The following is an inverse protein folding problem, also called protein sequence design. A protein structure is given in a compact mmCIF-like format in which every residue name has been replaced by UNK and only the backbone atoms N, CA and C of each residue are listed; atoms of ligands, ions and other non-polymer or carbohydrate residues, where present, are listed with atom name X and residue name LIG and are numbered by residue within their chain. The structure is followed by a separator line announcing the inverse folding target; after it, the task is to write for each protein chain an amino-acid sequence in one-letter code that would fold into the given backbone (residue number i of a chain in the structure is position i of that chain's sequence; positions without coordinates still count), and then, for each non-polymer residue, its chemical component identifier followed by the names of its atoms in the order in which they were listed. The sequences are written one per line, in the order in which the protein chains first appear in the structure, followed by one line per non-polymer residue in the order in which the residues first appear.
data_IF_182968972193
#
_entry.id   IF_182968972193
#
_cell.length_a   1.000
_cell.length_b   1.000
_cell.length_c   1.000
_cell.angle_alpha   90.00
_cell.angle_beta   90.00
_cell.angle_gamma   90.00
#
_symmetry.space_group_name_H-M   'P 1'
#
loop_
_entity.id
_entity.type
_entity.pdbx_description
1 polymer ?
#
# COMPACT_ATOMS: atom_id res chain seq x y z
N UNK A 1 -79.31 5.48 -46.60
CA UNK A 1 -78.21 5.13 -46.16
C UNK A 1 -78.71 4.25 -45.11
N UNK A 2 -78.10 3.19 -44.89
CA UNK A 2 -77.52 2.62 -43.31
C UNK A 2 -75.77 1.92 -42.99
N UNK A 3 -75.58 2.82 -42.14
CA UNK A 3 -74.09 2.64 -41.66
C UNK A 3 -74.05 1.58 -40.60
N UNK A 4 -73.65 0.41 -40.70
CA UNK A 4 -72.96 -0.57 -39.64
C UNK A 4 -71.70 -0.23 -38.97
N UNK A 5 -71.75 -0.21 -37.91
CA UNK A 5 -70.19 -0.24 -37.28
C UNK A 5 -69.43 -1.50 -36.40
N UNK A 6 -68.72 -1.35 -37.65
CA UNK A 6 -67.55 -2.78 -37.14
C UNK A 6 -66.80 -2.20 -36.06
N UNK A 7 -66.64 -3.17 -34.95
CA UNK A 7 -66.32 -3.29 -33.67
C UNK A 7 -64.76 -3.68 -34.40
N UNK A 8 -63.65 -3.20 -33.76
CA UNK A 8 -62.43 -3.59 -33.62
C UNK A 8 -62.06 -4.14 -32.30
N UNK A 9 -62.04 -5.23 -31.88
CA UNK A 9 -61.69 -5.52 -30.55
C UNK A 9 -59.92 -5.91 -30.99
N UNK A 10 -59.15 -4.90 -30.37
CA UNK A 10 -57.72 -5.35 -30.10
C UNK A 10 -57.35 -5.99 -29.08
N UNK A 11 -56.98 -6.51 -29.27
CA UNK A 11 -56.43 -7.68 -27.81
C UNK A 11 -55.23 -7.32 -27.70
N UNK A 12 -55.23 -7.57 -25.95
CA UNK A 12 -54.03 -7.17 -25.33
C UNK A 12 -52.78 -8.40 -25.23
N UNK A 13 -51.98 -7.76 -25.67
CA UNK A 13 -50.12 -8.85 -25.57
C UNK A 13 -50.45 -8.49 -24.44
N UNK A 14 -50.50 -9.54 -23.13
CA UNK A 14 -49.62 -9.63 -22.05
C UNK A 14 -48.19 -9.95 -22.18
N UNK A 15 -47.34 -9.03 -21.97
CA UNK A 15 -45.99 -8.71 -22.24
C UNK A 15 -45.87 -8.61 -20.78
N UNK A 16 -45.21 -10.25 -20.30
CA UNK A 16 -44.37 -10.25 -18.78
C UNK A 16 -43.58 -9.39 -18.54
N UNK A 17 -43.72 -8.79 -17.94
CA UNK A 17 -42.38 -7.54 -17.36
C UNK A 17 -41.41 -8.58 -16.67
N UNK A 18 -40.07 -8.43 -17.95
CA UNK A 18 -39.12 -9.24 -17.07
C UNK A 18 -38.55 -8.04 -16.05
N UNK A 19 -38.35 -8.36 -14.66
CA UNK A 19 -37.88 -7.57 -13.59
C UNK A 19 -36.57 -7.11 -13.79
N UNK A 20 -36.09 -5.99 -13.73
CA UNK A 20 -34.46 -5.63 -13.54
C UNK A 20 -34.12 -6.44 -12.70
N UNK A 21 -33.13 -7.28 -12.69
CA UNK A 21 -32.10 -8.09 -11.69
C UNK A 21 -31.57 -6.23 -11.20
N UNK A 22 -31.56 -5.79 -10.58
CA UNK A 22 -30.52 -5.01 -9.56
C UNK A 22 -29.49 -5.68 -9.59
N UNK A 23 -28.65 -5.78 -9.98
CA UNK A 23 -27.39 -6.54 -9.28
C UNK A 23 -26.91 -5.41 -8.71
N UNK A 24 -27.59 -5.32 -7.06
CA UNK A 24 -26.71 -4.63 -6.08
C UNK A 24 -24.78 -5.51 -5.80
N UNK A 25 -24.54 -4.85 -6.67
CA UNK A 25 -23.10 -5.15 -6.85
C UNK A 25 -22.54 -4.21 -5.94
N UNK A 26 -22.58 -4.50 -4.24
CA UNK A 26 -22.36 -3.11 -3.39
C UNK A 26 -20.89 -3.57 -3.40
N UNK A 27 -20.02 -1.91 -4.45
CA UNK A 27 -18.94 -1.79 -4.60
C UNK A 27 -18.73 -1.82 -3.14
N UNK A 28 -17.37 -2.85 -3.25
CA UNK A 28 -16.85 -2.64 -1.59
C UNK A 28 -16.56 -1.34 -1.68
N UNK A 29 -16.21 -0.66 -0.50
CA UNK A 29 -15.78 0.71 0.03
C UNK A 29 -13.99 0.06 -0.04
N UNK A 30 -13.33 0.47 -1.07
CA UNK A 30 -11.82 0.41 -1.11
C UNK A 30 -11.41 0.07 0.52
N UNK A 31 -11.25 -0.79 0.65
CA UNK A 31 -10.48 -1.29 1.72
C UNK A 31 -9.35 -0.44 1.72
N UNK A 32 -9.81 -0.15 3.51
CA UNK A 32 -8.52 1.29 3.68
C UNK A 32 -7.37 0.97 4.18
N UNK A 33 -5.75 1.55 2.83
CA UNK A 33 -4.85 1.05 2.84
C UNK A 33 -4.23 1.29 3.99
N UNK A 34 -3.45 0.13 4.61
CA UNK A 34 -2.93 -0.02 5.84
C UNK A 34 -1.64 -0.42 5.43
N UNK A 35 -0.32 -0.49 6.44
CA UNK A 35 0.42 -1.75 6.60
C UNK A 35 0.62 -2.72 7.31
N UNK A 36 0.36 -3.63 6.96
CA UNK A 36 0.65 -5.66 7.50
C UNK A 36 1.80 -5.70 7.51
N UNK A 37 1.66 -6.33 8.70
CA UNK A 37 3.42 -7.85 8.55
C UNK A 37 3.20 -8.17 6.97
N UNK A 38 2.12 -8.60 6.16
CA UNK A 38 2.73 -9.25 5.05
C UNK A 38 1.99 -8.63 3.86
N UNK A 39 1.44 -7.19 4.24
CA UNK A 39 1.25 -6.75 2.74
C UNK A 39 1.16 -4.91 3.25
N UNK A 40 0.71 -4.43 1.98
CA UNK A 40 0.27 -2.68 2.34
C UNK A 40 -0.79 -2.45 1.22
N UNK A 41 -1.92 -2.87 1.69
CA UNK A 41 -3.19 -3.33 1.35
C UNK A 41 -3.73 -4.51 0.78
N UNK A 42 -3.88 -4.81 -0.45
CA UNK A 42 -3.59 -5.56 -1.55
C UNK A 42 -2.22 -5.73 -2.21
N UNK A 43 -1.12 -4.93 -1.97
CA UNK A 43 -0.10 -5.66 -2.18
C UNK A 43 0.84 -6.64 -0.92
N UNK A 44 1.68 -7.80 -1.61
CA UNK A 44 1.87 -8.75 -1.11
C UNK A 44 3.28 -9.24 -1.68
N UNK A 45 4.09 -10.09 -1.28
CA UNK A 45 5.41 -10.17 -1.79
C UNK A 45 5.31 -10.41 -3.09
N UNK A 46 4.55 -11.96 -3.41
CA UNK A 46 4.32 -12.58 -4.77
C UNK A 46 3.86 -11.40 -5.58
N UNK A 47 3.29 -10.12 -5.17
CA UNK A 47 2.57 -9.14 -5.94
C UNK A 47 3.69 -9.08 -7.46
N UNK A 48 3.00 -9.18 -8.40
CA UNK A 48 3.62 -8.99 -9.75
C UNK A 48 3.77 -7.22 -9.81
N UNK A 49 5.09 -6.92 -9.79
CA UNK A 49 5.21 -4.82 -9.62
C UNK A 49 5.71 -4.29 -11.17
N UNK A 50 4.63 -4.81 -11.89
CA UNK A 50 4.04 -4.37 -13.40
C UNK A 50 3.16 -3.10 -13.18
N UNK A 51 3.51 -1.93 -14.05
CA UNK A 51 2.49 -0.83 -13.86
C UNK A 51 1.14 -1.35 -14.50
N UNK A 52 0.88 -2.51 -15.30
CA UNK A 52 -0.55 -2.83 -15.59
C UNK A 52 -0.63 -3.54 -14.31
N UNK A 53 0.05 -4.43 -13.89
CA UNK A 53 -0.84 -5.19 -12.66
C UNK A 53 -1.16 -4.90 -11.59
N UNK A 54 -0.31 -3.45 -11.27
CA UNK A 54 -0.43 -2.42 -10.15
C UNK A 54 -1.63 -1.63 -10.10
N UNK A 55 -2.12 -1.04 -11.34
CA UNK A 55 -3.48 -0.37 -11.72
C UNK A 55 -4.59 -0.91 -11.45
N UNK A 56 -4.48 -2.69 -12.13
CA UNK A 56 -5.36 -3.30 -12.19
C UNK A 56 -6.42 -3.85 -10.07
N UNK A 57 -4.38 -3.89 -10.23
CA UNK A 57 -4.63 -4.58 -8.17
C UNK A 57 -5.31 -3.06 -7.31
N UNK A 58 -4.86 -2.35 -7.71
CA UNK A 58 -4.79 -0.99 -6.66
C UNK A 58 -6.30 0.20 -8.10
N UNK A 59 -7.33 -0.63 -8.14
CA UNK A 59 -8.60 0.01 -8.83
C UNK A 59 -8.97 1.26 -7.67
N UNK A 60 -9.24 2.37 -8.51
CA UNK A 60 -9.54 3.85 -7.75
C UNK A 60 -8.12 4.82 -7.44
N UNK A 61 -7.00 4.27 -7.87
CA UNK A 61 -6.17 4.62 -7.22
C UNK A 61 -4.89 5.36 -9.02
N UNK A 62 -4.53 6.30 -8.72
CA UNK A 62 -3.42 6.49 -9.72
C UNK A 62 -2.38 5.20 -9.60
N UNK A 63 -1.43 5.47 -10.49
CA UNK A 63 -0.32 4.26 -10.38
C UNK A 63 0.52 5.00 -11.93
N UNK A 64 1.53 5.49 -11.70
CA UNK A 64 2.34 6.27 -12.57
C UNK A 64 3.70 5.45 -12.33
N UNK A 65 4.48 5.22 -13.20
CA UNK A 65 5.90 5.76 -13.11
C UNK A 65 6.32 6.71 -12.54
N UNK A 66 7.89 6.34 -11.61
CA UNK A 66 8.58 7.93 -11.04
C UNK A 66 9.28 8.49 -12.36
N UNK A 67 9.30 9.67 -12.27
CA UNK A 67 10.11 10.53 -13.40
C UNK A 67 11.13 10.59 -13.47
N UNK A 68 11.86 10.42 -12.42
CA UNK A 68 13.51 10.45 -11.93
C UNK A 68 14.34 9.08 -12.23
N UNK A 69 14.15 8.64 -13.49
CA UNK A 69 14.84 7.46 -14.06
C UNK A 69 14.66 6.62 -13.15
N UNK A 70 14.67 6.39 -11.99
CA UNK A 70 14.56 4.94 -11.30
C UNK A 70 13.04 3.93 -11.71
N UNK A 71 13.70 2.88 -11.79
CA UNK A 71 12.24 1.76 -12.12
C UNK A 71 11.77 1.75 -10.23
N UNK A 72 10.23 2.38 -10.04
CA UNK A 72 9.68 2.61 -9.50
C UNK A 72 8.26 3.38 -9.32
N UNK A 73 6.87 2.96 -9.00
CA UNK A 73 5.78 3.19 -9.55
C UNK A 73 5.42 4.06 -8.36
N UNK A 74 4.57 5.32 -8.33
CA UNK A 74 4.21 6.12 -7.34
C UNK A 74 2.60 5.86 -7.39
N UNK A 75 2.02 5.80 -6.36
CA UNK A 75 0.46 5.47 -6.03
C UNK A 75 -0.09 6.62 -5.84
N UNK A 76 -1.45 7.36 -6.17
CA UNK A 76 -1.64 8.65 -5.59
C UNK A 76 -3.63 8.10 -5.36
N UNK A 77 -3.52 8.92 -4.56
CA UNK A 77 -5.29 9.19 -4.42
C UNK A 77 -5.51 10.97 -4.52
N UNK A 78 -6.74 11.33 -5.17
CA UNK A 78 -7.27 12.49 -5.31
C UNK A 78 -6.07 13.17 -5.46
N UNK A 79 -4.97 13.20 -6.23
CA UNK A 79 -3.92 14.33 -5.83
C UNK A 79 -2.55 13.93 -4.90
N UNK A 80 -3.06 13.66 -3.97
CA UNK A 80 -1.80 13.11 -3.18
C UNK A 80 -1.13 11.86 -3.18
N UNK A 81 0.06 11.69 -3.07
CA UNK A 81 1.00 10.73 -3.37
C UNK A 81 1.46 9.92 -2.36
N UNK A 82 0.61 8.66 -2.07
CA UNK A 82 0.04 7.64 -1.07
C UNK A 82 1.36 7.29 -0.31
N UNK A 83 1.91 6.66 -1.02
CA UNK A 83 3.11 5.58 -1.49
C UNK A 83 3.83 5.37 -2.39
N UNK A 84 5.08 4.90 -2.81
CA UNK A 84 5.51 3.99 -3.96
C UNK A 84 5.94 2.74 -4.10
N UNK A 85 5.95 2.03 -5.06
CA UNK A 85 6.43 0.61 -4.92
C UNK A 85 7.49 0.50 -5.72
N UNK A 86 8.35 -0.30 -4.84
CA UNK A 86 9.83 -0.56 -5.24
C UNK A 86 10.27 -2.18 -6.51
N UNK A 87 10.24 -2.12 -7.56
CA UNK A 87 10.07 -3.69 -8.26
C UNK A 87 11.72 -3.99 -7.89
N UNK A 88 11.18 -5.87 -7.88
CA UNK A 88 12.69 -6.75 -7.54
C UNK A 88 12.91 -6.35 -9.14
N UNK A 89 14.39 -6.02 -9.34
CA UNK A 89 14.27 -6.18 -11.04
C UNK A 89 15.23 -7.81 -11.92
N UNK A 90 15.47 -8.63 -10.58
CA UNK A 90 15.50 -9.88 -10.61
C UNK A 90 14.20 -10.82 -10.89
N UNK A 91 13.43 -10.56 -10.62
CA UNK A 91 12.17 -11.34 -9.95
C UNK A 91 11.18 -10.67 -10.37
N UNK A 92 10.54 -9.69 -10.98
CA UNK A 92 9.74 -8.81 -11.43
C UNK A 92 8.76 -8.77 -10.14
N UNK A 93 8.54 -8.90 -8.63
CA UNK A 93 8.42 -8.69 -7.72
C UNK A 93 8.08 -7.28 -7.20
N UNK A 94 7.30 -7.33 -6.01
CA UNK A 94 7.79 -6.56 -5.21
C UNK A 94 9.23 -6.54 -4.28
N UNK A 95 10.03 -5.51 -4.38
CA UNK A 95 11.49 -5.39 -3.45
C UNK A 95 10.55 -4.83 -1.76
N UNK A 96 10.62 -3.53 -1.84
CA UNK A 96 9.80 -2.62 -0.98
C UNK A 96 8.34 -2.02 -1.32
N UNK A 97 7.84 -1.49 -0.67
CA UNK A 97 6.75 -0.90 -0.47
C UNK A 97 7.06 0.97 0.40
N UNK A 98 7.10 2.16 0.17
CA UNK A 98 7.51 3.15 0.61
C UNK A 98 6.44 4.13 1.43
N UNK A 99 5.78 3.88 2.42
CA UNK A 99 4.29 5.34 2.36
C UNK A 99 4.87 6.43 3.32
N UNK A 100 4.57 7.02 2.33
CA UNK A 100 4.93 8.82 2.23
C UNK A 100 3.92 9.73 2.99
N UNK A 101 2.62 9.30 2.47
CA UNK A 101 1.53 9.95 3.30
C UNK A 101 0.82 9.31 4.85
N UNK A 102 0.53 10.18 5.59
CA UNK A 102 0.12 10.23 7.10
C UNK A 102 -1.12 9.44 6.99
N UNK A 103 -1.90 9.31 5.68
CA UNK A 103 -3.06 8.47 5.38
C UNK A 103 -2.89 6.68 5.94
N UNK A 104 -1.72 6.42 5.52
CA UNK A 104 -1.56 5.08 6.01
C UNK A 104 -1.34 4.88 7.18
N UNK A 105 -1.83 3.76 7.99
CA UNK A 105 -1.40 3.48 9.17
C UNK A 105 -0.88 2.15 9.12
N UNK A 106 0.18 2.22 10.16
CA UNK A 106 0.80 0.39 10.64
C UNK A 106 -0.25 -0.22 11.57
N UNK A 107 -0.88 -1.49 10.76
CA UNK A 107 -1.98 -2.09 11.94
C UNK A 107 -0.78 -2.69 13.14
N UNK A 108 -1.40 -2.53 14.28
CA UNK A 108 -0.50 -2.95 15.46
C UNK A 108 0.58 -1.77 16.08
N UNK A 109 0.74 -1.12 15.27
CA UNK A 109 1.19 0.27 15.76
C UNK A 109 0.64 1.61 15.65
N UNK A 110 1.56 2.65 16.48
CA UNK A 110 1.30 3.91 16.54
C UNK A 110 1.63 4.76 15.00
N UNK A 111 2.60 3.83 14.43
CA UNK A 111 3.53 4.80 13.12
C UNK A 111 2.89 5.17 12.47
N UNK A 112 3.01 6.21 11.68
CA UNK A 112 2.37 6.95 10.50
C UNK A 112 3.05 8.37 10.08
N UNK A 113 3.40 8.26 9.15
CA UNK A 113 4.14 9.62 8.13
C UNK A 113 3.94 11.10 9.11
N UNK A 114 4.64 11.79 9.07
CA UNK A 114 4.61 12.85 9.89
C UNK A 114 4.36 13.04 11.30
N UNK A 115 3.78 11.65 12.13
CA UNK A 115 3.00 11.37 13.36
C UNK A 115 5.00 11.59 14.21
N UNK A 116 4.61 11.61 15.15
CA UNK A 116 5.47 11.77 16.22
C UNK A 116 5.81 10.19 16.58
N UNK A 117 7.04 9.73 16.44
CA UNK A 117 7.13 7.94 16.32
C UNK A 117 7.41 7.88 18.40
N UNK A 118 7.01 6.79 18.12
CA UNK A 118 7.03 5.66 19.45
C UNK A 118 7.37 4.56 19.65
N UNK A 119 8.53 4.16 20.51
CA UNK A 119 8.80 2.85 20.77
C UNK A 119 10.46 2.68 20.12
N UNK A 120 11.00 3.35 20.24
CA UNK A 120 12.52 3.83 20.17
C UNK A 120 13.26 2.41 20.92
N UNK A 121 12.78 2.11 22.03
CA UNK A 121 13.05 1.01 23.25
C UNK A 121 12.66 -0.19 22.35
N UNK A 122 12.10 -0.32 21.51
CA UNK A 122 11.95 -1.91 20.60
C UNK A 122 12.48 -1.65 19.40
N UNK A 123 13.65 -0.78 19.28
CA UNK A 123 14.10 -0.54 17.80
C UNK A 123 15.47 -1.62 18.02
N UNK A 124 15.73 -2.40 17.07
CA UNK A 124 16.79 -3.27 17.45
C UNK A 124 17.61 -2.84 16.55
N UNK A 125 17.57 -2.66 15.42
CA UNK A 125 18.69 -1.67 14.21
C UNK A 125 18.28 -0.24 13.61
N UNK A 126 19.39 0.18 12.66
CA UNK A 126 19.36 1.28 12.04
C UNK A 126 20.30 1.23 10.96
N UNK A 127 20.11 1.43 9.79
CA UNK A 127 20.31 1.29 8.49
C UNK A 127 20.57 2.42 8.09
N UNK A 128 21.61 2.84 7.71
CA UNK A 128 21.81 4.54 6.78
C UNK A 128 21.02 4.15 5.29
N UNK A 129 19.91 5.09 4.58
CA UNK A 129 19.38 4.69 3.61
C UNK A 129 19.85 6.24 2.83
N UNK A 130 20.87 6.27 1.94
CA UNK A 130 20.90 7.62 1.79
C UNK A 130 21.99 8.51 3.35
N UNK A 131 21.29 9.31 3.62
CA UNK A 131 21.90 10.71 4.23
C UNK A 131 20.55 10.30 5.99
N UNK A 132 19.94 9.78 5.50
CA UNK A 132 18.71 9.14 6.77
C UNK A 132 18.37 8.06 7.20
N UNK A 133 18.52 7.96 8.21
CA UNK A 133 18.28 6.30 8.94
C UNK A 133 17.11 5.82 8.63
N UNK A 134 17.24 4.71 8.69
CA UNK A 134 16.18 3.84 8.19
C UNK A 134 16.08 2.65 10.22
N UNK A 135 15.30 2.69 10.55
CA UNK A 135 15.30 1.78 11.65
C UNK A 135 14.01 0.63 11.86
N UNK A 136 14.32 -0.06 12.18
CA UNK A 136 13.74 -0.97 12.11
C UNK A 136 13.82 -2.20 13.54
N UNK A 137 12.56 -2.99 13.49
CA UNK A 137 12.68 -4.31 14.93
C UNK A 137 13.39 -5.78 13.82
N UNK A 138 14.48 -6.00 14.34
CA UNK A 138 14.93 -7.64 13.42
C UNK A 138 13.74 -8.65 13.46
N UNK A 139 13.83 -9.39 12.10
CA UNK A 139 12.37 -10.42 11.86
C UNK A 139 11.34 -9.47 11.73
N UNK A 140 10.97 -8.15 11.57
CA UNK A 140 9.77 -7.49 10.73
C UNK A 140 9.85 -7.13 9.67
N UNK A 141 8.80 -7.20 9.05
CA UNK A 141 8.63 -6.72 8.19
C UNK A 141 8.82 -5.28 7.49
N UNK A 142 8.53 -4.70 8.87
CA UNK A 142 8.47 -2.68 8.71
C UNK A 142 9.52 -2.08 9.37
N UNK A 143 9.70 -1.20 8.05
CA UNK A 143 10.71 0.09 9.16
C UNK A 143 10.32 1.17 9.16
N UNK A 144 10.62 2.35 10.05
CA UNK A 144 10.66 3.57 9.81
C UNK A 144 11.82 4.61 9.15
N UNK A 145 11.67 5.61 8.77
CA UNK A 145 12.66 6.56 7.98
C UNK A 145 12.64 7.72 8.54
N UNK A 146 13.39 8.52 9.20
CA UNK A 146 13.79 10.12 9.91
C UNK A 146 14.34 10.74 9.10
N UNK A 147 13.95 11.80 9.08
CA UNK A 147 14.71 13.31 8.45
C UNK A 147 15.02 13.66 9.55
N UNK A 148 16.62 12.79 9.33
CA UNK A 148 18.15 13.19 10.28
C UNK A 148 19.05 12.65 9.66
N UNK A 149 20.24 13.03 10.06
CA UNK A 149 21.54 12.59 9.60
C UNK A 149 21.39 11.51 10.39
N UNK A 150 22.50 9.99 9.91
CA UNK A 150 23.05 8.79 10.22
C UNK A 150 23.45 8.85 11.84
N UNK A 151 24.12 10.38 11.80
CA UNK A 151 25.05 9.98 12.62
C UNK A 151 24.61 9.62 14.23
N UNK A 152 25.36 9.01 14.87
CA UNK A 152 25.66 7.59 16.19
C UNK A 152 24.65 7.42 15.93
N UNK A 153 22.97 7.18 15.07
CA UNK A 153 21.64 6.33 15.48
C UNK A 153 22.19 4.88 15.09
N UNK A 154 22.80 4.45 13.90
CA UNK A 154 23.29 3.18 13.25
C UNK A 154 23.57 1.91 14.28
N UNK A 155 25.02 2.89 14.98
CA UNK A 155 25.86 2.18 15.91
C UNK A 155 25.73 2.19 17.56
N UNK A 156 25.10 3.36 17.52
CA UNK A 156 24.89 3.47 19.15
C UNK A 156 23.20 3.18 19.67
N UNK A 157 23.26 1.94 20.40
CA UNK A 157 21.78 1.78 21.23
C UNK A 157 21.01 2.58 21.69
N UNK A 158 21.91 3.11 22.37
CA UNK A 158 21.30 4.69 23.47
C UNK A 158 20.73 5.74 22.47
N UNK A 159 21.81 5.81 21.79
CA UNK A 159 21.25 6.99 20.38
C UNK A 159 19.91 6.87 19.60
N UNK A 160 19.73 5.70 19.52
CA UNK A 160 18.07 5.25 19.14
C UNK A 160 17.03 5.83 19.82
N UNK A 161 17.28 6.18 20.99
CA UNK A 161 16.10 6.67 21.48
C UNK A 161 15.92 7.94 22.08
N UNK A 162 16.85 8.71 20.95
CA UNK A 162 16.72 9.88 20.17
C UNK A 162 15.71 9.89 19.55
N UNK A 163 15.19 9.02 19.26
CA UNK A 163 13.84 9.00 17.86
C UNK A 163 12.70 9.00 17.94
N UNK A 164 12.91 8.88 19.53
CA UNK A 164 11.38 9.06 20.45
C UNK A 164 10.44 10.24 20.27
N UNK A 165 9.69 10.64 19.63
CA UNK A 165 8.24 11.89 19.71
C UNK A 165 9.34 12.22 18.05
N UNK A 166 10.42 11.91 17.63
CA UNK A 166 10.55 12.24 16.37
C UNK A 166 9.54 12.18 15.05
N UNK A 167 9.54 13.13 14.33
CA UNK A 167 8.32 12.85 13.16
C UNK A 167 9.03 11.83 11.95
N UNK A 168 8.48 10.77 11.98
CA UNK A 168 8.47 9.97 10.87
C UNK A 168 8.33 10.49 9.51
N UNK A 169 9.12 10.50 8.69
CA UNK A 169 9.53 10.88 7.07
C UNK A 169 8.84 9.52 6.64
N UNK A 170 8.51 8.37 6.80
CA UNK A 170 8.33 7.44 6.09
C UNK A 170 7.98 5.92 6.59
N UNK A 171 7.27 5.05 5.99
CA UNK A 171 7.30 3.92 6.31
C UNK A 171 7.45 3.37 5.82
N UNK A 172 8.45 1.51 5.90
CA UNK A 172 8.66 1.24 4.81
C UNK A 172 8.14 -0.49 4.72
N UNK A 173 7.80 -1.23 4.13
CA UNK A 173 7.27 -2.48 4.05
C UNK A 173 8.27 -3.10 2.98
N UNK A 174 8.63 -4.38 3.62
CA UNK A 174 9.29 -5.28 3.06
C UNK A 174 8.99 -6.78 3.16
N UNK A 175 8.54 -7.12 1.63
CA UNK A 175 8.34 -8.61 1.96
C UNK A 175 8.88 -9.26 2.46
N UNK A 176 10.34 -9.38 2.30
CA UNK A 176 11.45 -10.11 3.42
C UNK A 176 11.72 -9.45 4.72
N UNK A 177 11.49 -10.19 5.68
CA UNK A 177 12.21 -9.17 6.74
C UNK A 177 13.45 -8.40 7.00
N UNK A 178 13.52 -7.67 7.90
CA UNK A 178 14.76 -6.83 7.79
C UNK A 178 15.67 -7.22 9.10
N UNK A 179 17.28 -7.43 9.22
CA UNK A 179 18.17 -7.97 9.31
C UNK A 179 17.74 -9.40 9.52
N UNK A 180 17.83 -10.09 8.77
CA UNK A 180 18.15 -11.82 8.59
C UNK A 180 18.78 -11.89 7.58
N UNK A 181 20.20 -12.10 7.91
CA UNK A 181 21.11 -11.90 6.71
C UNK A 181 21.08 -13.50 6.45
N UNK A 182 20.75 -13.56 4.71
CA UNK A 182 20.14 -15.28 4.59
C UNK A 182 21.73 -15.66 4.38
N UNK A 183 23.15 -15.85 4.61
CA UNK A 183 23.85 -15.99 4.81
C UNK A 183 24.08 -17.11 6.07
N UNK A 184 23.59 -16.13 6.86
CA UNK A 184 23.51 -17.38 8.76
C UNK A 184 22.88 -18.78 8.38
N UNK A 185 21.63 -18.92 7.77
CA UNK A 185 20.72 -20.13 7.40
C UNK A 185 21.55 -21.16 6.87
N UNK A 186 22.67 -21.41 6.65
CA UNK A 186 23.73 -22.41 5.69
C UNK A 186 24.92 -22.47 6.71
N UNK A 187 24.84 -22.00 8.17
CA UNK A 187 25.92 -22.32 9.31
C UNK A 187 25.90 -23.30 9.90
N UNK A 188 25.14 -24.23 9.55
CA UNK A 188 24.56 -25.62 10.97
C UNK A 188 24.68 -26.76 9.94
#
# INVERSE_FOLDING_TARGET
MRIAPVILLAGCYTSSPTAPTLSNTVKAEPEELSVRTSSVGPIHGDTEATLVHLRELLAGYEVKPSHDGSLQYDVYKNGEMLFYVVPDQEQGTIFNVHVVSGKIAVAGKSWRVGAPFSGAASLTSCECWGDNPTCFIAGEHVAVNFNRTCDDVTEDPAARRSLEGMKIQRVIWNPLPFGNDPDEETRD
#
